data_IF_967185849036
#
_entry.id   IF_967185849036
#
_cell.length_a   1.000
_cell.length_b   1.000
_cell.length_c   1.000
_cell.angle_alpha   90.00
_cell.angle_beta   90.00
_cell.angle_gamma   90.00
#
_symmetry.space_group_name_H-M   'P 1'
#
loop_
_entity.id
_entity.type
_entity.pdbx_description
1 polymer ?
#
# COMPACT_ATOMS: atom_id res chain seq x y z
N UNK A 1 4.70 -41.74 2.77
CA UNK A 1 6.07 -40.28 2.39
C UNK A 1 5.43 -39.18 1.93
N UNK A 2 4.54 -39.35 0.69
CA UNK A 2 4.35 -38.56 -0.30
C UNK A 2 2.83 -37.80 1.08
N UNK A 3 2.10 -38.66 1.66
CA UNK A 3 1.10 -37.96 2.37
C UNK A 3 1.70 -36.52 3.80
N UNK A 4 2.82 -37.18 4.06
CA UNK A 4 3.39 -36.15 5.12
C UNK A 4 4.05 -35.21 4.46
N UNK A 5 4.17 -35.01 3.10
CA UNK A 5 5.05 -33.74 2.92
C UNK A 5 3.36 -33.22 2.41
N UNK A 6 2.79 -33.27 2.59
CA UNK A 6 1.13 -32.53 1.93
C UNK A 6 0.92 -31.55 3.36
N UNK A 7 0.92 -32.58 4.46
CA UNK A 7 0.62 -32.42 6.22
C UNK A 7 1.30 -30.86 6.25
N UNK A 8 2.38 -31.45 6.07
CA UNK A 8 3.38 -30.15 6.56
C UNK A 8 3.83 -28.75 5.79
N UNK A 9 3.14 -29.02 4.20
CA UNK A 9 3.00 -27.82 3.28
C UNK A 9 2.10 -27.02 4.24
N UNK A 10 0.79 -28.07 4.27
CA UNK A 10 -0.70 -27.06 5.17
C UNK A 10 -0.16 -26.61 6.07
N UNK A 11 0.57 -26.95 7.45
CA UNK A 11 1.15 -26.54 8.85
C UNK A 11 1.56 -24.84 8.24
N UNK A 12 2.50 -25.43 7.54
CA UNK A 12 3.53 -23.92 7.07
C UNK A 12 2.76 -22.81 6.87
N UNK A 13 2.22 -22.98 5.73
CA UNK A 13 1.24 -21.99 5.30
C UNK A 13 0.22 -21.42 6.10
N UNK A 14 -0.05 -21.81 7.28
CA UNK A 14 -0.91 -21.37 8.45
C UNK A 14 0.19 -20.27 9.02
N UNK A 15 1.81 -20.23 8.95
CA UNK A 15 2.52 -19.22 9.47
C UNK A 15 2.80 -18.28 8.37
N UNK A 16 2.40 -17.70 7.15
CA UNK A 16 2.56 -16.58 6.95
C UNK A 16 1.87 -15.30 7.34
N UNK A 17 2.21 -14.27 7.72
CA UNK A 17 1.00 -13.10 7.58
C UNK A 17 1.22 -12.12 6.37
N UNK A 18 0.10 -11.71 6.28
CA UNK A 18 -0.01 -11.20 4.62
C UNK A 18 0.31 -9.62 5.15
N UNK A 19 0.51 -8.92 6.14
CA UNK A 19 1.25 -7.88 6.65
C UNK A 19 2.31 -7.62 5.12
N UNK A 20 2.27 -6.42 4.84
CA UNK A 20 3.25 -5.38 3.99
C UNK A 20 4.24 -4.68 4.78
N UNK A 21 5.32 -4.60 5.14
CA UNK A 21 6.60 -3.94 5.83
C UNK A 21 7.09 -3.02 4.50
N UNK A 22 7.16 -1.80 4.06
CA UNK A 22 8.67 -0.95 3.95
C UNK A 22 9.36 -1.13 4.50
N UNK A 23 10.43 -1.06 4.43
CA UNK A 23 11.58 -0.83 5.36
C UNK A 23 11.37 -1.22 6.77
N UNK A 24 10.42 -2.31 7.22
CA UNK A 24 9.94 -2.74 8.58
C UNK A 24 10.26 -4.29 8.35
N UNK A 25 10.59 -5.02 8.86
CA UNK A 25 11.14 -6.31 9.03
C UNK A 25 9.67 -7.15 10.18
N UNK A 26 9.06 -6.08 10.79
CA UNK A 26 8.41 -6.38 12.19
C UNK A 26 7.03 -5.69 11.91
N UNK A 27 6.28 -5.69 10.64
CA UNK A 27 4.90 -4.71 10.67
C UNK A 27 4.09 -4.90 12.24
N UNK A 28 3.49 -4.00 12.07
CA UNK A 28 2.59 -3.91 13.25
C UNK A 28 1.05 -3.29 12.95
N UNK A 29 0.80 -3.28 11.53
CA UNK A 29 -0.36 -3.07 11.09
C UNK A 29 -0.37 -3.44 9.37
N UNK A 30 -1.15 -3.83 8.59
CA UNK A 30 -1.25 -4.54 7.21
C UNK A 30 -0.25 -3.36 6.52
N UNK A 31 -0.65 -2.14 6.50
CA UNK A 31 0.55 -1.69 6.10
C UNK A 31 1.40 -1.00 6.82
N UNK A 32 2.74 -1.26 7.18
CA UNK A 32 3.66 -0.45 7.85
C UNK A 32 5.01 0.08 7.40
N UNK A 33 5.05 1.09 7.58
CA UNK A 33 6.29 2.07 6.49
C UNK A 33 7.22 2.79 7.55
N UNK A 34 8.38 2.30 7.53
CA UNK A 34 9.24 3.06 8.16
C UNK A 34 9.94 3.78 7.75
N UNK A 35 10.51 5.19 8.33
CA UNK A 35 11.01 6.09 7.56
C UNK A 35 12.77 5.24 7.31
N UNK A 36 13.21 5.25 6.58
CA UNK A 36 15.24 5.25 5.96
C UNK A 36 16.43 5.75 6.53
N UNK A 37 16.08 7.21 6.89
CA UNK A 37 16.80 7.91 7.34
C UNK A 37 15.63 9.54 7.96
N UNK A 38 16.39 9.59 9.12
CA UNK A 38 15.41 10.74 10.24
C UNK A 38 16.41 11.71 10.17
N UNK A 39 17.98 11.92 9.67
CA UNK A 39 18.58 13.50 9.85
C UNK A 39 18.28 14.21 8.64
N UNK A 40 17.28 14.28 7.62
CA UNK A 40 16.88 14.67 7.01
C UNK A 40 17.67 14.71 6.01
N UNK A 41 18.64 14.09 5.61
CA UNK A 41 19.68 14.01 4.21
C UNK A 41 18.68 13.52 2.94
N UNK A 42 17.51 12.71 2.76
CA UNK A 42 16.83 12.27 1.72
C UNK A 42 15.47 12.62 2.51
N UNK A 43 14.46 12.60 1.11
CA UNK A 43 12.99 13.01 1.57
C UNK A 43 12.34 11.52 1.51
N UNK A 44 11.45 11.65 2.73
CA UNK A 44 10.52 10.32 3.03
C UNK A 44 9.64 10.69 2.88
N UNK A 45 8.83 9.41 2.93
CA UNK A 45 7.15 9.74 2.49
C UNK A 45 6.51 8.57 1.92
N UNK A 46 5.18 8.85 1.62
CA UNK A 46 4.50 7.97 0.84
C UNK A 46 3.85 8.79 -0.57
N UNK A 47 3.89 8.22 -1.92
CA UNK A 47 3.59 9.40 -3.24
C UNK A 47 2.24 8.41 -3.20
N UNK A 48 1.02 8.77 -3.07
CA UNK A 48 -0.12 8.75 -3.49
C UNK A 48 -0.49 8.80 -4.96
N UNK A 49 -1.21 8.15 -5.97
CA UNK A 49 -1.54 8.29 -7.38
C UNK A 49 -2.41 9.64 -7.30
N UNK A 50 -1.70 10.25 -8.69
CA UNK A 50 -2.39 11.71 -9.18
C UNK A 50 -3.20 12.04 -10.13
N UNK A 51 -4.17 12.19 -9.57
CA UNK A 51 -5.42 12.47 -11.18
C UNK A 51 -5.69 14.12 -11.13
N UNK A 52 -6.32 14.18 -12.58
CA UNK A 52 -6.98 15.70 -12.22
C UNK A 52 -8.43 15.47 -11.54
N UNK A 53 -8.41 16.54 -11.49
CA UNK A 53 -10.42 16.95 -11.12
C UNK A 53 -11.28 16.20 -12.10
N UNK A 54 -11.04 16.16 -13.14
CA UNK A 54 -12.10 15.17 -14.22
C UNK A 54 -12.15 13.99 -13.91
N UNK A 55 -10.79 13.22 -13.98
CA UNK A 55 -10.71 12.09 -14.10
C UNK A 55 -11.02 11.73 -12.56
N UNK A 56 -11.15 12.27 -11.57
CA UNK A 56 -11.48 11.60 -10.33
C UNK A 56 -12.90 11.59 -10.02
N UNK A 57 -13.76 13.01 -11.12
CA UNK A 57 -15.03 12.80 -10.77
C UNK A 57 -15.17 11.76 -12.21
N UNK A 58 -15.03 11.62 -13.04
CA UNK A 58 -15.38 10.60 -14.00
C UNK A 58 -15.63 9.14 -13.40
N UNK A 59 -14.99 8.94 -12.47
CA UNK A 59 -14.78 7.51 -11.42
C UNK A 59 -15.69 7.82 -10.44
N UNK A 60 -16.56 9.00 -10.37
CA UNK A 60 -17.10 9.08 -9.43
C UNK A 60 -17.96 7.44 -8.85
N UNK A 61 -18.94 7.00 -9.58
CA UNK A 61 -19.40 5.72 -9.77
C UNK A 61 -19.04 4.41 -9.08
N UNK A 62 -17.47 4.55 -9.53
CA UNK A 62 -16.56 3.64 -9.79
C UNK A 62 -15.86 3.68 -7.99
N UNK A 63 -16.29 4.86 -6.81
CA UNK A 63 -15.72 4.86 -5.76
C UNK A 63 -17.37 4.29 -5.26
N UNK A 64 -17.43 2.98 -4.64
CA UNK A 64 -17.93 2.24 -4.14
C UNK A 64 -17.62 2.14 -2.35
N UNK A 65 -18.39 1.67 -1.39
CA UNK A 65 -18.16 1.35 -0.25
C UNK A 65 -16.69 0.70 0.18
N UNK A 66 -16.40 0.27 -0.52
CA UNK A 66 -15.00 -0.57 -0.28
C UNK A 66 -13.45 0.37 -0.25
N UNK A 67 -14.17 1.60 -1.17
CA UNK A 67 -13.01 2.65 -1.03
C UNK A 67 -12.87 3.63 0.04
N UNK A 68 -13.55 3.39 1.09
CA UNK A 68 -13.31 4.21 2.47
C UNK A 68 -12.24 4.59 2.48
N UNK A 69 -11.78 5.80 2.83
CA UNK A 69 -10.46 6.28 3.18
C UNK A 69 -9.03 5.82 2.07
N UNK A 70 -9.43 6.51 0.75
CA UNK A 70 -8.84 6.12 0.14
C UNK A 70 -7.91 7.34 -0.13
N UNK A 71 -6.26 7.22 -0.56
CA UNK A 71 -5.95 8.21 -0.38
C UNK A 71 -5.26 8.73 -1.90
N UNK A 72 -6.21 10.31 -2.69
CA UNK A 72 -5.39 10.13 -3.93
C UNK A 72 -4.99 11.84 -3.75
N UNK A 73 -4.04 11.74 -4.78
CA UNK A 73 -3.41 13.20 -5.30
C UNK A 73 -4.29 14.25 -6.18
N UNK A 74 -4.40 15.29 -6.45
CA UNK A 74 -4.81 16.01 -7.28
C UNK A 74 -3.59 16.92 -8.23
N UNK A 75 -3.66 16.73 -9.72
CA UNK A 75 -2.55 16.61 -10.07
C UNK A 75 -3.17 18.40 -10.38
N UNK A 76 -1.92 19.24 -9.85
CA UNK A 76 -1.97 20.84 -10.47
C UNK A 76 -1.92 20.96 -11.62
N UNK A 77 -2.78 21.39 -12.44
CA UNK A 77 -2.69 21.87 -13.80
C UNK A 77 -1.37 23.00 -13.72
N UNK A 78 -0.64 22.38 -14.25
CA UNK A 78 0.94 23.19 -14.20
C UNK A 78 0.68 24.40 -14.92
N UNK A 79 0.05 25.61 -14.46
CA UNK A 79 0.57 27.14 -15.20
C UNK A 79 1.39 27.10 -16.09
N UNK A 80 1.35 27.10 -17.41
CA UNK A 80 3.04 27.46 -18.01
C UNK A 80 2.94 28.82 -18.03
N UNK A 81 3.57 29.54 -17.41
CA UNK A 81 3.66 31.01 -17.48
C UNK A 81 5.41 31.32 -17.95
#
# INVERSE_FOLDING_TARGET
MKKTFLSAGIILSSLVYSQIGINNNTPKATLDVTTKTTDGSKPEGMIAPRLTGDQIKSADASYGTDQKGKLIGIKLKQAHR
#
